data_IF_244711654834
#
_entry.id   IF_244711654834
#
_cell.length_a   1.000
_cell.length_b   1.000
_cell.length_c   1.000
_cell.angle_alpha   90.00
_cell.angle_beta   90.00
_cell.angle_gamma   90.00
#
_symmetry.space_group_name_H-M   'P 1'
#
loop_
_entity.id
_entity.type
_entity.pdbx_description
1 polymer ?
#
# COMPACT_ATOMS: atom_id res chain seq x y z
N UNK A 1 -13.29 -2.09 26.59
CA UNK A 1 -14.66 -1.71 25.77
C UNK A 1 -13.50 -1.08 24.45
N UNK A 2 -13.09 0.17 24.11
CA UNK A 2 -11.91 0.54 23.28
C UNK A 2 -10.68 -0.21 23.01
N UNK A 3 -10.02 -0.46 24.43
CA UNK A 3 -8.80 -1.57 23.79
C UNK A 3 -9.09 -2.39 23.20
N UNK A 4 -10.40 -3.51 23.47
CA UNK A 4 -11.01 -4.42 22.75
C UNK A 4 -10.89 -4.04 21.64
N UNK A 5 -11.73 -3.25 20.85
CA UNK A 5 -12.02 -2.42 19.49
C UNK A 5 -10.60 -2.27 18.60
N UNK A 6 -9.55 -1.22 19.71
CA UNK A 6 -8.66 -1.40 19.08
C UNK A 6 -7.42 -2.62 18.40
N UNK A 7 -7.56 -3.80 19.70
CA UNK A 7 -7.16 -5.15 18.94
C UNK A 7 -7.59 -5.70 18.27
N UNK A 8 -9.10 -5.52 17.91
CA UNK A 8 -9.82 -6.46 17.05
C UNK A 8 -9.26 -5.71 15.65
N UNK A 9 -9.65 -4.46 15.83
CA UNK A 9 -9.17 -3.38 14.32
C UNK A 9 -7.85 -4.08 13.96
N UNK A 10 -6.75 -4.10 14.87
CA UNK A 10 -5.36 -4.41 14.63
C UNK A 10 -5.42 -6.37 14.37
N UNK A 11 -5.78 -7.11 14.46
CA UNK A 11 -6.11 -8.22 14.51
C UNK A 11 -5.67 -9.06 15.51
N UNK A 12 -5.38 -8.32 16.60
CA UNK A 12 -4.29 -9.32 17.88
C UNK A 12 -5.33 -9.26 18.92
N UNK A 13 -6.85 -9.76 18.93
CA UNK A 13 -7.50 -9.55 20.31
C UNK A 13 -7.39 -11.10 21.24
N UNK A 14 -6.37 -12.16 20.29
CA UNK A 14 -6.01 -12.97 20.88
C UNK A 14 -5.06 -13.48 21.59
N UNK A 15 -4.36 -12.18 21.62
CA UNK A 15 -3.13 -11.70 22.05
C UNK A 15 -3.25 -10.72 23.72
N UNK A 16 -4.35 -10.91 23.95
CA UNK A 16 -4.92 -9.66 24.77
C UNK A 16 -4.50 -10.26 26.57
N UNK A 17 -3.98 -11.26 26.46
CA UNK A 17 -3.59 -11.76 28.15
C UNK A 17 -2.47 -12.22 27.59
N UNK A 18 -1.14 -12.01 26.25
CA UNK A 18 0.15 -12.89 26.45
C UNK A 18 1.02 -11.25 27.01
N UNK A 19 2.07 -11.82 27.40
CA UNK A 19 2.89 -10.99 27.71
C UNK A 19 4.12 -10.30 26.38
N UNK A 20 4.47 -8.76 26.22
CA UNK A 20 4.56 -8.29 25.30
C UNK A 20 6.07 -8.76 25.12
N UNK A 21 6.73 -9.23 25.81
CA UNK A 21 8.12 -9.65 25.57
C UNK A 21 8.35 -10.62 25.08
N UNK A 22 7.35 -11.61 24.84
CA UNK A 22 6.87 -12.49 23.43
C UNK A 22 6.04 -12.99 22.54
N UNK A 23 6.42 -11.44 22.49
CA UNK A 23 5.42 -10.39 20.79
C UNK A 23 6.57 -10.84 19.76
N UNK A 24 6.19 -11.15 18.64
CA UNK A 24 7.25 -11.44 17.17
C UNK A 24 6.71 -9.85 17.03
N UNK A 25 7.63 -9.14 16.09
CA UNK A 25 7.58 -8.10 15.88
C UNK A 25 7.03 -7.57 15.18
N UNK A 26 6.45 -8.18 14.33
CA UNK A 26 4.53 -7.73 13.66
C UNK A 26 3.77 -7.84 14.65
N UNK A 27 3.87 -8.36 15.82
CA UNK A 27 2.96 -8.48 16.67
C UNK A 27 3.28 -7.24 17.63
N UNK A 28 3.72 -6.83 17.75
CA UNK A 28 4.42 -5.70 18.87
C UNK A 28 4.11 -4.82 18.26
N UNK A 29 4.37 -4.22 16.62
CA UNK A 29 3.88 -3.08 15.83
C UNK A 29 1.95 -3.46 15.62
N UNK A 30 1.52 -4.32 15.90
CA UNK A 30 0.20 -4.55 16.13
C UNK A 30 -0.33 -3.52 17.48
N UNK A 31 0.60 -4.13 18.37
CA UNK A 31 -0.03 -3.24 19.85
C UNK A 31 0.28 -1.94 19.89
N UNK A 32 0.94 -1.32 19.06
CA UNK A 32 2.11 -0.14 19.05
C UNK A 32 0.79 0.95 18.62
N UNK A 33 -0.11 0.17 17.12
CA UNK A 33 -1.17 1.08 16.40
C UNK A 33 -2.25 0.74 17.71
N UNK A 34 -2.60 -0.87 17.99
CA UNK A 34 -3.73 -0.81 18.46
C UNK A 34 -3.64 0.51 19.83
N UNK A 35 -2.74 0.22 20.42
CA UNK A 35 -2.67 1.64 21.55
C UNK A 35 -2.58 2.74 21.14
N UNK A 36 -2.12 3.62 19.97
CA UNK A 36 -2.13 4.43 19.21
C UNK A 36 -3.93 4.93 18.68
N UNK A 37 -4.64 4.00 18.34
CA UNK A 37 -5.93 4.26 17.97
C UNK A 37 -6.82 3.58 18.76
N UNK A 38 -6.55 3.27 20.70
CA UNK A 38 -7.48 3.21 21.41
C UNK A 38 -8.40 4.34 21.62
N UNK A 39 -7.88 5.68 21.64
CA UNK A 39 -8.75 7.00 21.79
C UNK A 39 -9.38 7.14 20.74
N UNK A 40 -9.82 6.69 19.30
CA UNK A 40 -10.11 7.50 18.46
C UNK A 40 -9.54 7.88 18.08
N UNK A 41 -8.44 8.86 17.72
CA UNK A 41 -7.94 9.70 17.32
C UNK A 41 -8.11 10.14 15.98
N UNK A 42 -8.57 11.75 15.80
CA UNK A 42 -8.08 12.34 14.75
C UNK A 42 -6.89 12.33 13.35
N UNK A 43 -5.52 12.27 14.27
CA UNK A 43 -4.46 12.20 13.67
C UNK A 43 -3.73 11.37 14.04
N UNK A 44 -3.06 10.25 13.48
CA UNK A 44 -1.96 9.81 13.77
C UNK A 44 -0.88 9.95 13.32
N UNK A 45 0.31 10.18 14.63
CA UNK A 45 2.13 9.68 14.06
C UNK A 45 2.83 8.87 13.79
N UNK A 46 3.20 8.24 13.10
CA UNK A 46 3.76 6.66 12.86
C UNK A 46 5.18 6.93 12.70
N UNK A 47 6.06 6.91 13.60
CA UNK A 47 7.73 6.80 13.16
C UNK A 47 7.95 5.46 12.67
N UNK A 48 8.86 5.22 11.87
CA UNK A 48 8.81 3.77 11.39
C UNK A 48 8.12 2.45 11.91
N UNK A 49 6.59 2.52 11.37
CA UNK A 49 5.63 1.62 11.66
C UNK A 49 6.17 0.24 11.34
N UNK A 50 7.31 -0.38 10.74
CA UNK A 50 7.32 -1.80 10.41
C UNK A 50 8.66 -1.98 10.80
N UNK A 51 9.27 -0.90 11.60
CA UNK A 51 10.78 -1.25 12.04
C UNK A 51 10.27 -2.96 12.75
N UNK A 52 11.38 -3.75 12.53
CA UNK A 52 11.81 -4.84 13.10
C UNK A 52 10.63 -6.05 12.00
N UNK A 53 10.03 -5.70 11.60
CA UNK A 53 9.06 -6.93 10.91
C UNK A 53 9.95 -7.36 9.71
N UNK A 54 9.40 -8.43 9.26
CA UNK A 54 9.83 -9.23 7.79
C UNK A 54 8.90 -8.52 6.73
N UNK A 55 9.32 -8.83 5.61
CA UNK A 55 8.86 -8.56 4.12
C UNK A 55 7.24 -8.85 4.21
N UNK A 56 6.86 -9.66 4.33
CA UNK A 56 5.55 -10.16 4.26
C UNK A 56 4.80 -9.10 5.52
N UNK A 57 5.43 -9.39 6.36
CA UNK A 57 4.67 -8.85 7.64
C UNK A 57 4.46 -7.04 7.53
N UNK A 58 5.40 -6.59 6.63
CA UNK A 58 5.60 -4.82 6.65
C UNK A 58 3.85 -4.52 5.54
N UNK A 59 4.25 -5.91 4.61
CA UNK A 59 3.00 -5.39 3.33
C UNK A 59 1.78 -4.91 4.41
N UNK A 60 1.41 -6.35 5.54
CA UNK A 60 0.49 -6.52 5.76
C UNK A 60 0.11 -5.25 7.20
N UNK A 61 1.49 -4.63 7.51
CA UNK A 61 0.93 -3.20 8.98
C UNK A 61 0.51 -2.10 7.78
N UNK A 62 1.24 -1.60 6.51
CA UNK A 62 0.65 -0.64 5.64
C UNK A 62 -0.64 -1.07 4.84
N UNK A 63 -1.24 -2.48 4.84
CA UNK A 63 -2.95 -2.44 4.43
C UNK A 63 -3.17 -2.00 5.73
N UNK A 64 -2.98 -2.56 7.11
CA UNK A 64 -3.95 -2.15 8.18
C UNK A 64 -3.70 -0.69 8.69
N UNK A 65 -2.31 0.27 8.17
CA UNK A 65 -2.69 1.42 8.27
C UNK A 65 -3.75 2.34 7.60
N UNK A 66 -3.57 1.64 6.25
CA UNK A 66 -4.92 2.12 5.00
C UNK A 66 -6.11 2.35 5.70
N UNK A 67 -6.54 0.69 6.43
CA UNK A 67 -7.77 -0.06 6.57
C UNK A 67 -8.18 0.58 8.21
N UNK A 68 -7.30 1.31 8.88
CA UNK A 68 -7.51 1.91 10.22
C UNK A 68 -7.89 3.52 9.32
N UNK A 69 -6.91 4.29 8.71
CA UNK A 69 -7.28 5.37 8.32
C UNK A 69 -8.84 5.31 7.60
N UNK A 70 -8.87 4.75 7.18
CA UNK A 70 -10.52 4.55 6.55
C UNK A 70 -11.67 4.33 7.76
N UNK A 71 -11.76 3.49 8.40
CA UNK A 71 -12.74 3.31 9.52
C UNK A 71 -12.81 4.15 10.42
N UNK A 72 -11.74 5.11 11.38
CA UNK A 72 -11.65 6.09 11.87
C UNK A 72 -11.50 7.44 11.07
N UNK A 73 -11.55 7.54 9.78
CA UNK A 73 -11.48 8.83 9.50
C UNK A 73 -10.66 9.94 9.44
N UNK A 74 -8.94 9.13 9.99
CA UNK A 74 -7.69 10.44 10.91
C UNK A 74 -7.02 10.83 9.56
N UNK A 75 -6.30 11.40 9.68
CA UNK A 75 -5.22 12.03 9.10
C UNK A 75 -4.30 11.43 9.46
N UNK A 76 -3.00 10.86 8.77
CA UNK A 76 -1.86 9.80 9.26
C UNK A 76 -0.77 10.75 8.63
N UNK A 77 -0.05 10.92 9.82
CA UNK A 77 1.74 11.73 9.07
C UNK A 77 2.86 10.36 9.51
N UNK A 78 3.02 9.20 8.44
CA UNK A 78 4.12 8.30 8.47
C UNK A 78 5.79 9.24 8.16
N UNK A 79 6.52 8.72 9.10
CA UNK A 79 7.60 8.52 9.25
C UNK A 79 8.50 7.44 8.25
N UNK A 80 9.29 7.39 7.47
CA UNK A 80 10.07 6.11 7.09
C UNK A 80 11.01 6.46 5.72
N UNK A 81 11.71 5.77 5.59
CA UNK A 81 13.18 5.73 4.72
C UNK A 81 12.70 4.56 3.64
N UNK A 82 11.71 3.86 3.45
CA UNK A 82 11.03 2.66 2.46
C UNK A 82 10.58 3.84 1.50
N UNK A 83 11.26 4.14 0.34
CA UNK A 83 10.71 4.86 -0.81
C UNK A 83 9.79 4.14 -1.16
N UNK A 84 9.68 2.53 -1.70
CA UNK A 84 8.70 2.04 -2.57
C UNK A 84 7.54 2.10 -1.68
N UNK A 85 7.28 2.24 -0.43
CA UNK A 85 6.06 1.95 0.52
C UNK A 85 5.67 3.35 0.61
N UNK A 86 5.91 4.22 0.53
CA UNK A 86 5.70 5.80 0.78
C UNK A 86 5.60 6.85 -0.55
N UNK A 87 5.79 6.42 -1.80
CA UNK A 87 6.13 6.91 -3.07
C UNK A 87 4.53 5.47 -3.19
N UNK A 88 3.91 4.42 -3.20
CA UNK A 88 2.86 3.75 -3.46
C UNK A 88 1.94 3.62 -2.46
N UNK A 89 2.16 4.15 -1.56
CA UNK A 89 0.92 4.19 0.07
C UNK A 89 0.36 5.63 -0.08
N UNK A 90 1.12 6.61 0.24
CA UNK A 90 0.75 7.50 0.49
C UNK A 90 0.24 9.05 -0.60
N UNK A 91 -0.86 9.61 0.50
CA UNK A 91 -1.36 11.18 -0.96
C UNK A 91 -0.39 12.05 -0.98
N UNK A 92 0.64 12.30 -0.12
CA UNK A 92 1.61 13.60 -0.17
C UNK A 92 2.49 12.92 0.57
N UNK A 93 4.00 13.14 0.08
CA UNK A 93 5.31 12.95 0.45
C UNK A 93 5.88 14.83 0.73
N UNK A 94 6.75 14.62 1.68
CA UNK A 94 7.55 16.22 1.95
C UNK A 94 9.39 14.77 2.29
N UNK A 95 10.06 15.73 1.50
CA UNK A 95 11.18 15.08 1.94
C UNK A 95 11.61 15.93 2.64
N UNK A 96 12.86 15.34 3.63
CA UNK A 96 13.37 16.09 4.63
C UNK A 96 14.96 15.64 4.59
N UNK A 97 15.79 16.89 4.55
CA UNK A 97 17.08 16.19 4.55
C UNK A 97 17.53 17.63 5.24
N UNK A 98 17.91 17.92 6.55
CA UNK A 98 18.16 19.11 7.47
C UNK A 98 17.06 20.34 7.40
N UNK A 99 16.49 19.94 6.20
CA UNK A 99 15.26 21.20 5.70
C UNK A 99 14.59 20.79 4.81
N UNK A 100 13.24 21.10 4.33
CA UNK A 100 12.24 20.07 3.46
C UNK A 100 13.14 20.89 2.22
N UNK A 101 13.19 19.57 1.46
CA UNK A 101 13.97 19.23 0.18
C UNK A 101 12.97 19.88 -1.53
N UNK A 102 11.71 18.86 -0.98
CA UNK A 102 11.06 18.54 -1.81
C UNK A 102 9.83 17.89 -0.94
N UNK A 103 8.31 18.62 -1.83
CA UNK A 103 7.25 18.24 -1.27
C UNK A 103 5.99 17.96 -2.47
N UNK A 104 4.93 17.37 -2.17
CA UNK A 104 4.09 17.23 -3.30
C UNK A 104 3.37 15.35 -3.24
N UNK A 105 2.47 15.43 -4.28
CA UNK A 105 1.79 14.01 -4.35
C UNK A 105 3.43 13.00 -4.93
N UNK A 106 3.20 11.46 -5.03
CA UNK A 106 4.25 10.63 -4.99
C UNK A 106 4.61 11.04 -6.22
N UNK A 107 4.10 11.24 -7.34
CA UNK A 107 4.38 11.64 -8.76
C UNK A 107 5.41 12.87 -9.05
N UNK A 108 4.78 14.09 -8.30
CA UNK A 108 5.66 14.90 -8.50
C UNK A 108 6.24 15.20 -7.47
N UNK A 109 7.06 14.61 -6.58
CA UNK A 109 7.85 14.47 -5.76
C UNK A 109 9.43 13.55 -6.56
N UNK A 110 8.97 12.37 -6.97
CA UNK A 110 9.47 11.59 -7.69
C UNK A 110 10.47 12.38 -9.39
N UNK A 111 9.28 13.10 -9.42
CA UNK A 111 9.69 13.67 -10.97
C UNK A 111 10.67 15.05 -10.86
N UNK A 112 11.08 15.38 -9.59
CA UNK A 112 11.68 16.71 -8.84
C UNK A 112 12.85 16.61 -9.23
N UNK A 113 13.64 17.87 -9.40
CA UNK A 113 15.34 18.02 -9.15
C UNK A 113 15.85 17.42 -7.79
N UNK A 114 15.29 18.08 -6.44
CA UNK A 114 15.85 18.03 -5.63
C UNK A 114 15.45 15.82 -4.63
N UNK A 115 14.40 15.70 -5.40
CA UNK A 115 14.16 14.27 -5.60
C UNK A 115 15.64 13.22 -5.78
N UNK A 116 16.05 13.86 -6.99
CA UNK A 116 16.93 12.87 -7.84
C UNK A 116 18.19 12.99 -6.99
N UNK A 117 17.92 14.79 -6.90
CA UNK A 117 19.69 14.95 -6.44
C UNK A 117 19.95 14.35 -4.71
N UNK A 118 18.90 14.11 -4.17
CA UNK A 118 18.88 13.44 -2.80
C UNK A 118 19.33 11.44 -3.26
N UNK A 119 18.31 11.03 -3.97
CA UNK A 119 18.66 10.04 -3.88
C UNK A 119 19.08 8.84 -4.90
N UNK A 120 19.50 9.67 -5.95
CA UNK A 120 20.19 9.76 -7.84
C UNK A 120 18.82 8.92 -8.66
N UNK A 121 19.66 8.88 -9.33
CA UNK A 121 18.95 8.20 -10.67
C UNK A 121 18.20 6.84 -10.91
N UNK A 122 19.13 6.07 -9.57
CA UNK A 122 18.69 4.65 -9.37
C UNK A 122 16.90 4.14 -8.64
N UNK A 123 16.67 4.96 -8.27
CA UNK A 123 15.33 5.08 -7.17
C UNK A 123 14.43 5.30 -8.12
N UNK A 124 14.30 5.33 -9.62
CA UNK A 124 13.72 5.76 -10.12
C UNK A 124 13.08 4.86 -10.95
N UNK A 125 13.79 3.58 -11.51
CA UNK A 125 13.27 2.68 -12.18
C UNK A 125 12.42 1.99 -12.21
N UNK A 126 12.12 1.59 -10.82
CA UNK A 126 11.57 0.42 -9.87
C UNK A 126 10.09 0.87 -9.21
N UNK A 127 9.97 1.95 -8.80
CA UNK A 127 9.02 3.22 -8.24
C UNK A 127 8.15 3.34 -9.74
N UNK A 128 8.35 2.35 -10.67
CA UNK A 128 7.13 2.19 -11.55
C UNK A 128 5.64 1.30 -10.76
N UNK A 129 4.99 2.28 -10.31
CA UNK A 129 3.68 2.03 -9.66
C UNK A 129 3.22 0.03 -9.93
N UNK A 130 3.37 -0.08 -8.86
CA UNK A 130 3.15 -1.82 -8.32
C UNK A 130 1.58 -1.08 -8.10
N UNK A 131 0.66 -0.81 -8.89
CA UNK A 131 -0.92 -0.99 -8.81
C UNK A 131 -1.13 -2.41 -8.60
N UNK A 132 -1.00 -2.97 -7.51
CA UNK A 132 -2.04 -4.33 -7.76
C UNK A 132 -3.34 -4.09 -7.28
N UNK A 133 -3.48 -4.43 -9.52
CA UNK A 133 -5.25 -4.51 -9.11
C UNK A 133 -4.99 -5.76 -9.23
N UNK A 134 -5.37 -6.63 -8.03
CA UNK A 134 -5.96 -8.18 -8.07
C UNK A 134 -7.26 -8.11 -8.91
N UNK A 135 -7.17 -8.43 -10.07
CA UNK A 135 -8.69 -8.57 -10.97
C UNK A 135 -8.87 -9.91 -11.03
N UNK A 136 -8.33 -10.73 -10.21
CA UNK A 136 -8.85 -12.40 -9.80
C UNK A 136 -8.64 -12.36 -8.56
N UNK A 137 -9.31 -13.56 -8.18
CA UNK A 137 -9.36 -14.39 -6.83
C UNK A 137 -8.90 -16.10 -7.09
N UNK A 138 -8.54 -16.41 -6.03
CA UNK A 138 -8.10 -17.93 -6.08
C UNK A 138 -9.06 -18.86 -5.48
N UNK A 139 -9.83 -19.75 -5.98
CA UNK A 139 -10.71 -20.90 -5.82
C UNK A 139 -9.98 -21.26 -4.56
N UNK A 140 -10.22 -22.40 -4.18
CA UNK A 140 -10.24 -23.19 -2.70
C UNK A 140 -8.71 -24.32 -2.95
N UNK A 141 -9.03 -24.58 -4.33
CA UNK A 141 -8.18 -25.50 -5.27
C UNK A 141 -7.56 -25.30 -6.08
N UNK A 142 -6.76 -23.51 -5.68
CA UNK A 142 -5.71 -22.59 -6.51
C UNK A 142 -6.15 -22.39 -7.76
N UNK A 143 -6.82 -22.31 -8.05
CA UNK A 143 -7.83 -21.86 -9.66
C UNK A 143 -7.14 -20.68 -9.49
N UNK A 144 -6.68 -19.46 -10.47
CA UNK A 144 -7.07 -17.99 -11.09
C UNK A 144 -8.43 -18.19 -11.41
N UNK A 145 -9.25 -17.22 -10.58
CA UNK A 145 -10.50 -16.82 -11.64
C UNK A 145 -10.39 -15.05 -11.66
N UNK A 146 -10.80 -14.84 -12.78
CA UNK A 146 -10.82 -13.46 -13.05
C UNK A 146 -12.10 -13.21 -13.49
N UNK A 147 -12.55 -11.66 -12.56
CA UNK A 147 -13.75 -11.18 -12.98
C UNK A 147 -14.09 -11.13 -14.64
N UNK A 148 -15.15 -11.42 -14.58
CA UNK A 148 -15.28 -11.22 -16.71
C UNK A 148 -16.68 -9.59 -16.28
N UNK A 149 -15.94 -8.45 -16.46
CA UNK A 149 -17.50 -7.94 -16.82
C UNK A 149 -18.28 -7.93 -17.74
N UNK A 150 -19.22 -8.72 -17.68
CA UNK A 150 -20.58 -8.48 -18.29
C UNK A 150 -21.03 -7.17 -18.39
N UNK A 151 -20.59 -6.31 -19.39
CA UNK A 151 -21.23 -5.14 -19.81
C UNK A 151 -22.59 -6.08 -21.23
N UNK A 152 -23.78 -5.77 -20.87
CA UNK A 152 -24.92 -6.04 -21.36
C UNK A 152 -25.26 -4.96 -22.40
N UNK A 153 -24.22 -5.36 -23.53
CA UNK A 153 -24.91 -4.91 -25.26
C UNK A 153 -26.35 -5.00 -25.37
N UNK A 154 -27.17 -3.59 -25.49
CA UNK A 154 -28.08 -3.22 -26.27
C UNK A 154 -27.80 -2.77 -27.61
N UNK A 155 -27.72 -3.66 -28.74
CA UNK A 155 -28.40 -3.70 -29.80
C UNK A 155 -27.92 -2.26 -30.36
N UNK A 156 -27.01 -2.57 -31.78
CA UNK A 156 -27.10 -1.70 -32.82
C UNK A 156 -26.14 -2.50 -34.13
N UNK A 157 -26.90 -3.21 -35.12
CA UNK A 157 -26.46 -3.34 -36.02
C UNK A 157 -25.53 -2.63 -37.08
N UNK A 158 -24.66 -3.38 -37.74
CA UNK A 158 -24.11 -3.82 -38.88
C UNK A 158 -22.81 -2.81 -39.38
N UNK A 159 -21.54 -3.61 -39.49
CA UNK A 159 -21.26 -4.23 -41.13
C UNK A 159 -19.62 -4.05 -40.52
N UNK A 160 -19.36 -5.56 -41.41
CA UNK A 160 -18.31 -6.07 -41.95
C UNK A 160 -17.31 -5.07 -42.28
N UNK A 161 -15.73 -5.56 -41.79
CA UNK A 161 -14.60 -5.53 -42.67
C UNK A 161 -13.40 -6.37 -41.86
N UNK A 162 -13.26 -7.31 -42.97
CA UNK A 162 -11.93 -7.91 -42.53
C UNK A 162 -10.80 -7.22 -42.81
N UNK A 163 -9.50 -7.20 -41.97
CA UNK A 163 -8.51 -6.99 -42.09
C UNK A 163 -7.03 -8.28 -41.92
N UNK A 164 -6.56 -8.63 -42.32
CA UNK A 164 -5.47 -9.63 -42.31
C UNK A 164 -4.50 -8.71 -41.56
N UNK A 165 -4.07 -9.50 -40.80
CA UNK A 165 -2.67 -8.94 -40.10
C UNK A 165 -1.61 -10.05 -40.29
N UNK A 166 -0.32 -9.40 -41.69
CA UNK A 166 0.58 -10.40 -42.38
C UNK A 166 1.67 -10.46 -40.55
N UNK A 167 2.47 -11.88 -40.51
CA UNK A 167 3.22 -12.08 -39.99
C UNK A 167 4.61 -11.57 -40.50
N UNK A 168 5.37 -10.64 -39.99
CA UNK A 168 6.64 -10.18 -40.50
C UNK A 168 7.79 -11.19 -39.13
N UNK A 169 8.72 -12.18 -39.60
CA UNK A 169 9.74 -13.19 -39.27
C UNK A 169 10.58 -11.70 -39.46
N UNK A 170 11.75 -11.57 -37.86
CA UNK A 170 12.60 -11.18 -38.48
C UNK A 170 13.74 -11.98 -38.01
N UNK A 171 14.70 -12.00 -38.79
CA UNK A 171 16.27 -13.16 -38.59
C UNK A 171 17.07 -11.93 -38.45
N UNK A 172 17.68 -12.98 -37.72
CA UNK A 172 18.97 -12.76 -37.13
C UNK A 172 19.46 -11.50 -35.52
#
# INVERSE_FOLDING_TARGET
KDAERAMTLTRILHLKNSEVRTLSGGEFQRVLLARAIASNPEFLVLDEPVRGVDFSGEVEIYDLIKQIRNELYCGILMISHDLHIVMAATDQVICLNGHICCSGTPKKVVSSREYKELFGNRAIPELALYKHQHDHYHSPDGKVLYQSNTISDHSHSKNTKTQKFTKTKIKN
#
